data_IF_689419205201
#
_entry.id   IF_689419205201
#
_cell.length_a   1.000
_cell.length_b   1.000
_cell.length_c   1.000
_cell.angle_alpha   90.00
_cell.angle_beta   90.00
_cell.angle_gamma   90.00
#
_symmetry.space_group_name_H-M   'P 1'
#
loop_
_entity.id
_entity.type
_entity.pdbx_description
1 polymer ?
#
# COMPACT_ATOMS: atom_id res chain seq x y z
N UNK A 1 52.19 44.58 17.08
CA UNK A 1 50.69 44.73 16.94
C UNK A 1 50.45 43.92 15.99
N UNK A 2 49.18 43.13 15.93
CA UNK A 2 48.92 41.98 15.22
C UNK A 2 48.24 41.69 13.95
N UNK A 3 48.82 40.60 13.23
CA UNK A 3 48.08 39.91 11.93
C UNK A 3 46.41 39.86 11.82
N UNK A 4 46.08 39.56 10.83
CA UNK A 4 44.78 38.93 10.58
C UNK A 4 44.92 38.67 8.87
N UNK A 5 45.65 37.39 8.56
CA UNK A 5 45.47 36.74 7.06
C UNK A 5 43.77 36.31 7.42
N UNK A 6 42.95 35.52 6.24
CA UNK A 6 42.04 34.48 6.32
C UNK A 6 40.26 35.39 6.09
N UNK A 7 40.11 35.79 4.95
CA UNK A 7 38.44 35.53 5.12
C UNK A 7 38.85 33.88 4.80
N UNK A 8 38.17 32.97 6.01
CA UNK A 8 37.82 32.04 5.73
C UNK A 8 36.49 31.41 5.24
N UNK A 9 36.60 30.75 3.86
CA UNK A 9 35.07 30.06 3.61
C UNK A 9 34.96 29.13 4.19
N UNK A 10 33.17 29.48 5.27
CA UNK A 10 32.80 28.46 5.76
C UNK A 10 32.17 27.61 5.01
N UNK A 11 32.84 26.40 4.62
CA UNK A 11 32.06 25.13 4.14
C UNK A 11 30.50 25.10 4.88
N UNK A 12 29.82 25.45 4.84
CA UNK A 12 28.48 24.44 5.38
C UNK A 12 28.40 23.05 5.22
N UNK A 13 28.69 22.76 6.49
CA UNK A 13 28.93 21.08 6.66
C UNK A 13 27.71 20.47 7.26
N UNK A 14 27.08 20.29 6.53
CA UNK A 14 25.40 20.02 7.03
C UNK A 14 26.04 18.49 7.42
N UNK A 15 26.29 18.05 8.94
CA UNK A 15 26.42 16.63 9.93
C UNK A 15 25.05 16.39 9.54
N UNK A 16 24.74 15.68 9.12
CA UNK A 16 23.66 14.19 8.80
C UNK A 16 24.23 13.32 9.97
N UNK A 17 23.11 13.25 10.97
CA UNK A 17 23.03 11.64 12.23
C UNK A 17 22.16 10.84 11.07
N UNK A 18 22.86 10.21 11.03
CA UNK A 18 21.71 8.92 10.21
C UNK A 18 21.84 8.28 12.02
N UNK A 19 19.91 7.70 12.55
CA UNK A 19 19.84 6.98 13.38
C UNK A 19 19.22 5.77 13.30
N UNK A 20 19.85 4.36 13.43
CA UNK A 20 19.15 3.15 13.27
C UNK A 20 18.40 2.82 14.47
N UNK A 21 17.24 1.92 14.19
CA UNK A 21 17.21 1.63 15.48
C UNK A 21 16.90 -0.06 15.14
N UNK A 22 16.84 -0.81 16.19
CA UNK A 22 16.97 -2.43 16.08
C UNK A 22 15.49 -2.55 16.14
N UNK A 23 14.69 -3.68 15.26
CA UNK A 23 13.69 -3.86 14.78
C UNK A 23 13.06 -4.58 16.18
N UNK A 24 12.59 -3.93 17.25
CA UNK A 24 12.18 -4.25 18.34
C UNK A 24 10.53 -3.87 18.65
N UNK A 25 9.86 -3.90 19.94
CA UNK A 25 8.45 -3.26 20.00
C UNK A 25 8.58 -1.82 19.53
N UNK A 26 9.18 -1.06 20.43
CA UNK A 26 9.18 0.29 20.37
C UNK A 26 9.06 0.95 19.00
N UNK A 27 10.68 0.70 18.15
CA UNK A 27 10.84 0.94 16.90
C UNK A 27 9.81 0.19 15.71
N UNK A 28 8.69 -0.62 16.24
CA UNK A 28 7.85 -0.97 14.99
C UNK A 28 6.69 -0.69 15.48
N UNK A 29 6.24 0.09 17.20
CA UNK A 29 5.16 1.16 17.06
C UNK A 29 5.61 2.49 16.28
N UNK A 30 6.66 2.91 16.05
CA UNK A 30 7.08 4.19 15.70
C UNK A 30 6.69 4.21 13.70
N UNK A 31 7.00 2.75 13.27
CA UNK A 31 6.86 2.86 11.71
C UNK A 31 5.11 2.25 11.72
N UNK A 32 4.34 1.56 12.59
CA UNK A 32 3.28 1.23 12.35
C UNK A 32 2.27 2.92 12.83
N UNK A 33 2.77 3.21 13.13
CA UNK A 33 2.41 5.28 13.48
C UNK A 33 2.29 5.96 12.15
N UNK A 34 3.75 5.64 11.19
CA UNK A 34 3.74 6.31 9.97
C UNK A 34 3.03 5.29 9.51
N UNK A 35 2.60 4.20 9.61
CA UNK A 35 1.71 3.43 8.16
C UNK A 35 0.27 3.73 8.77
N UNK A 36 -0.32 3.83 10.28
CA UNK A 36 -1.24 4.43 10.36
C UNK A 36 -1.87 5.17 9.36
N UNK A 37 -1.14 6.80 9.54
CA UNK A 37 -1.52 7.44 8.26
C UNK A 37 -1.38 8.02 7.38
N UNK A 38 -0.83 6.26 6.65
CA UNK A 38 -1.47 6.21 5.58
C UNK A 38 -2.15 5.30 4.80
N UNK A 39 -2.71 3.86 5.23
CA UNK A 39 -3.67 3.42 5.70
C UNK A 39 -5.09 4.04 5.42
N UNK A 40 -5.45 4.83 5.91
CA UNK A 40 -6.63 5.51 5.45
C UNK A 40 -6.84 6.26 3.81
N UNK A 41 -5.09 5.87 2.42
CA UNK A 41 -5.59 5.44 1.26
C UNK A 41 -6.26 4.64 0.67
N UNK A 42 -6.19 3.58 1.43
CA UNK A 42 -6.85 2.21 0.91
C UNK A 42 -8.12 1.69 1.13
N UNK A 43 -8.99 1.79 0.22
CA UNK A 43 -10.34 1.68 0.22
C UNK A 43 -10.79 0.02 -0.18
N UNK A 44 -11.77 0.02 0.42
CA UNK A 44 -12.89 -1.48 -0.25
C UNK A 44 -13.22 -1.59 -1.34
N UNK A 45 -13.07 -2.10 -2.39
CA UNK A 45 -13.73 -2.48 -3.61
C UNK A 45 -14.60 -3.45 -3.48
N UNK A 46 -15.99 -2.60 -3.64
CA UNK A 46 -17.19 -3.62 -3.13
C UNK A 46 -18.12 -4.39 -4.95
N UNK A 47 -18.52 -5.10 -4.82
CA UNK A 47 -19.55 -5.33 -5.65
C UNK A 47 -21.08 -5.96 -5.18
N UNK A 48 -21.76 -6.52 -5.86
CA UNK A 48 -23.02 -7.68 -5.39
C UNK A 48 -22.61 -8.88 -5.89
N UNK A 49 -23.60 -9.48 -4.58
CA UNK A 49 -23.36 -10.77 -4.51
C UNK A 49 -24.82 -11.92 -6.04
N UNK A 50 -24.85 -12.81 -5.80
CA UNK A 50 -26.15 -13.05 -6.67
C UNK A 50 -27.06 -12.72 -6.30
N UNK A 51 -27.44 -12.48 -5.04
CA UNK A 51 -28.50 -11.70 -4.29
C UNK A 51 -28.94 -10.65 -4.31
N UNK A 52 -28.05 -9.50 -5.29
CA UNK A 52 -27.97 -8.34 -5.17
C UNK A 52 -27.43 -8.03 -3.90
N UNK A 53 -26.64 -8.20 -3.07
CA UNK A 53 -26.02 -8.10 -1.86
C UNK A 53 -24.52 -7.32 -1.68
N UNK A 54 -24.37 -6.51 -0.97
CA UNK A 54 -23.23 -6.29 -1.12
C UNK A 54 -21.82 -7.01 -0.49
N UNK A 55 -21.34 -7.05 -1.25
CA UNK A 55 -19.92 -8.16 -1.36
C UNK A 55 -18.60 -7.40 -1.68
N UNK A 56 -18.23 -7.69 -0.56
CA UNK A 56 -16.27 -7.27 -0.73
C UNK A 56 -15.49 -8.18 -1.76
N UNK A 57 -15.15 -7.52 -2.79
CA UNK A 57 -14.19 -8.24 -3.84
C UNK A 57 -12.65 -8.26 -4.17
N UNK A 58 -11.86 -7.25 -3.24
CA UNK A 58 -10.62 -6.68 -3.44
C UNK A 58 -10.57 -5.42 -2.50
N UNK A 59 -9.53 -5.07 -2.79
CA UNK A 59 -9.21 -3.52 -1.96
C UNK A 59 -8.42 -2.62 -2.96
N UNK A 60 -8.27 -1.43 -3.04
CA UNK A 60 -7.50 -0.32 -4.09
C UNK A 60 -6.94 0.85 -3.10
N UNK A 61 -6.23 1.30 -3.85
CA UNK A 61 -5.19 2.36 -3.33
C UNK A 61 -5.32 3.76 -4.20
N UNK A 62 -5.40 4.38 -3.40
CA UNK A 62 -6.11 6.53 -3.96
C UNK A 62 -4.29 6.57 -3.97
N UNK A 63 -4.23 7.02 -5.09
CA UNK A 63 -2.57 7.69 -5.49
C UNK A 63 -3.22 9.12 -5.96
N UNK A 64 -2.44 10.21 -5.66
CA UNK A 64 -2.15 11.60 -6.58
C UNK A 64 -0.93 11.23 -7.06
N UNK A 65 -1.04 11.43 -8.42
CA UNK A 65 0.27 11.14 -9.59
C UNK A 65 0.14 12.39 -10.74
N UNK A 66 1.01 13.34 -10.98
CA UNK A 66 1.10 14.21 -11.85
C UNK A 66 -0.54 14.83 -11.97
N UNK A 67 -0.80 15.21 -10.53
CA UNK A 67 -2.19 15.97 -10.80
C UNK A 67 -3.05 15.51 -10.51
N UNK A 68 -3.57 13.96 -11.32
CA UNK A 68 -4.21 13.02 -11.16
C UNK A 68 -4.96 12.24 -10.37
N UNK A 69 -5.76 12.16 -9.50
CA UNK A 69 -6.55 10.87 -8.84
C UNK A 69 -6.45 9.73 -9.34
N UNK A 70 -5.95 8.77 -8.73
CA UNK A 70 -5.71 7.62 -9.71
C UNK A 70 -6.14 6.35 -8.64
N UNK A 71 -7.53 5.20 -8.47
CA UNK A 71 -7.70 4.33 -8.07
C UNK A 71 -6.67 3.14 -8.88
N UNK A 72 -5.70 2.69 -7.92
CA UNK A 72 -4.86 1.69 -8.13
C UNK A 72 -5.43 0.06 -7.14
N UNK A 73 -5.73 -0.90 -8.01
CA UNK A 73 -5.96 -2.22 -7.70
C UNK A 73 -5.16 -3.63 -8.15
N UNK A 74 -5.57 -4.49 -8.06
CA UNK A 74 -4.99 -5.92 -8.56
C UNK A 74 -6.22 -5.81 -9.70
N UNK A 75 -5.41 -6.42 -11.28
CA UNK A 75 -6.09 -6.77 -12.13
C UNK A 75 -7.45 -8.50 -11.98
N UNK A 76 -6.99 -8.71 -11.05
CA UNK A 76 -7.96 -9.87 -11.30
C UNK A 76 -9.00 -9.36 -10.39
N UNK A 77 -9.10 -8.65 -9.52
CA UNK A 77 -10.06 -8.04 -8.46
C UNK A 77 -11.44 -8.00 -9.89
N UNK A 78 -11.02 -7.16 -10.78
CA UNK A 78 -12.04 -6.71 -12.01
C UNK A 78 -11.95 -7.93 -12.34
N UNK A 79 -10.86 -8.53 -13.30
CA UNK A 79 -11.20 -9.82 -14.12
C UNK A 79 -11.96 -11.27 -14.08
N UNK A 80 -12.12 -11.40 -12.36
CA UNK A 80 -12.22 -12.76 -11.69
C UNK A 80 -13.89 -12.03 -11.49
N UNK A 81 -14.26 -10.76 -11.20
CA UNK A 81 -15.67 -10.12 -11.53
C UNK A 81 -15.80 -9.29 -12.61
N UNK A 82 -15.75 -9.78 -14.06
CA UNK A 82 -15.84 -9.00 -15.23
C UNK A 82 -17.24 -8.43 -14.97
N UNK A 83 -18.48 -9.24 -14.79
CA UNK A 83 -19.77 -8.91 -14.89
C UNK A 83 -20.42 -8.03 -13.99
N UNK A 84 -19.47 -7.85 -12.74
CA UNK A 84 -20.48 -7.44 -11.16
C UNK A 84 -20.07 -5.97 -11.54
N UNK A 85 -21.02 -4.82 -11.51
CA UNK A 85 -20.82 -3.78 -11.35
C UNK A 85 -19.70 -3.07 -9.97
N UNK A 86 -18.95 -2.30 -9.94
CA UNK A 86 -18.05 -2.27 -9.13
C UNK A 86 -18.63 -1.25 -7.97
N UNK A 87 -18.30 -0.54 -7.20
CA UNK A 87 -18.63 0.18 -6.31
C UNK A 87 -17.50 0.48 -4.70
N UNK A 88 -17.59 1.98 -4.54
CA UNK A 88 -16.69 1.84 -3.04
C UNK A 88 -17.64 2.64 -2.03
N UNK A 89 -17.73 3.11 -1.20
CA UNK A 89 -18.53 3.61 0.18
C UNK A 89 -17.95 5.20 0.30
N UNK A 90 -18.84 5.93 0.15
CA UNK A 90 -18.51 7.42 0.47
C UNK A 90 -18.86 7.79 2.01
N UNK A 91 -18.50 9.19 2.15
CA UNK A 91 -18.23 9.78 3.70
C UNK A 91 -19.97 8.82 4.45
N UNK A 92 -20.46 9.20 3.87
CA UNK A 92 -21.74 8.05 4.61
C UNK A 92 -22.48 6.69 4.20
N UNK A 93 -21.23 6.50 3.93
CA UNK A 93 -21.78 4.76 3.45
C UNK A 93 -22.58 4.85 2.54
N UNK A 94 -22.73 5.70 1.60
CA UNK A 94 -23.54 5.56 0.20
C UNK A 94 -22.77 4.55 -0.33
N UNK A 95 -23.09 3.80 -1.42
CA UNK A 95 -22.94 3.33 -2.52
C UNK A 95 -22.38 4.14 -3.52
N UNK A 96 -21.06 4.18 -3.95
CA UNK A 96 -21.20 5.24 -5.46
C UNK A 96 -19.81 4.07 -6.04
N UNK A 97 -20.87 3.83 -7.52
CA UNK A 97 -20.79 2.76 -8.17
C UNK A 97 -19.48 3.67 -8.98
N UNK A 98 -18.10 2.73 -9.44
CA UNK A 98 -17.13 3.59 -10.45
C UNK A 98 -17.73 3.20 -12.27
N UNK A 99 -16.83 4.01 -12.28
CA UNK A 99 -17.34 3.86 -13.93
C UNK A 99 -16.22 3.05 -14.39
N UNK A 100 -16.94 2.72 -15.68
CA UNK A 100 -15.90 1.49 -16.91
C UNK A 100 -14.97 2.74 -17.35
N UNK A 101 -13.71 2.22 -17.01
CA UNK A 101 -11.99 2.56 -17.53
C UNK A 101 -11.37 2.68 -16.65
N UNK A 102 -10.83 0.82 -16.56
CA UNK A 102 -9.66 0.91 -15.90
C UNK A 102 -8.33 0.06 -16.86
N UNK A 103 -7.65 0.67 -16.62
CA UNK A 103 -6.13 0.16 -17.78
C UNK A 103 -6.04 -1.08 -17.03
N UNK A 104 -5.79 -2.17 -17.27
CA UNK A 104 -5.13 -3.42 -17.04
C UNK A 104 -4.05 -3.38 -17.68
N UNK A 105 -3.22 -4.51 -16.83
CA UNK A 105 -2.04 -4.37 -16.95
C UNK A 105 -1.89 -6.76 -16.51
N UNK A 106 -2.39 -7.11 -17.64
CA UNK A 106 -2.34 -8.23 -16.93
C UNK A 106 -0.86 -8.77 -16.56
N UNK A 107 0.28 -8.83 -17.04
CA UNK A 107 1.79 -9.28 -16.83
C UNK A 107 1.91 -8.73 -15.52
N UNK A 108 1.45 -7.72 -14.94
CA UNK A 108 1.82 -7.21 -13.51
C UNK A 108 0.75 -7.37 -12.37
N UNK A 109 -0.76 -8.01 -13.29
CA UNK A 109 -1.49 -8.17 -12.05
C UNK A 109 -1.87 -6.62 -11.44
N UNK A 110 -1.84 -5.67 -12.14
CA UNK A 110 -2.30 -4.62 -11.84
C UNK A 110 -3.17 -3.45 -12.46
N UNK A 111 -4.22 -2.99 -12.15
CA UNK A 111 -5.54 -2.05 -12.94
C UNK A 111 -5.33 -0.86 -12.26
N UNK A 112 -5.52 0.05 -12.93
CA UNK A 112 -5.65 2.12 -12.52
C UNK A 112 -7.00 2.01 -13.19
N UNK A 113 -7.46 3.12 -12.36
CA UNK A 113 -8.45 3.71 -12.89
C UNK A 113 -8.48 5.60 -12.81
N UNK A 114 -8.82 6.14 -13.57
CA UNK A 114 -8.67 7.84 -13.40
C UNK A 114 -9.88 8.16 -12.58
N UNK A 115 -9.62 8.94 -11.73
CA UNK A 115 -11.30 9.29 -10.59
C UNK A 115 -11.84 10.37 -11.49
N UNK A 116 -13.46 10.49 -12.24
CA UNK A 116 -13.81 11.29 -12.50
C UNK A 116 -14.36 11.99 -11.46
N UNK A 117 -14.85 13.41 -11.80
CA UNK A 117 -14.87 14.49 -10.73
C UNK A 117 -16.02 14.18 -9.85
N UNK A 118 -17.12 13.56 -10.50
CA UNK A 118 -18.25 12.75 -9.21
C UNK A 118 -17.24 11.93 -8.42
N UNK A 119 -16.59 10.74 -8.71
CA UNK A 119 -15.68 10.03 -8.23
C UNK A 119 -14.82 10.65 -6.66
N UNK A 120 -14.35 11.77 -7.70
CA UNK A 120 -13.48 12.58 -6.28
C UNK A 120 -14.01 13.15 -5.40
N UNK A 121 -15.73 13.86 -5.85
CA UNK A 121 -16.27 14.41 -4.58
C UNK A 121 -16.51 13.45 -3.69
N UNK A 122 -17.00 12.16 -3.88
CA UNK A 122 -17.28 11.47 -3.24
C UNK A 122 -16.41 10.88 -2.05
N UNK A 123 -15.18 10.28 -2.46
CA UNK A 123 -14.01 10.21 -1.82
C UNK A 123 -12.87 11.37 -1.43
N UNK A 124 -13.92 12.16 -1.31
CA UNK A 124 -13.30 13.80 -0.71
C UNK A 124 -12.89 13.73 0.66
N UNK A 125 -13.16 12.86 1.48
CA UNK A 125 -12.77 12.44 2.53
C UNK A 125 -11.93 11.36 3.20
N UNK A 126 -11.59 11.05 1.72
CA UNK A 126 -10.30 10.02 1.90
C UNK A 126 -8.63 10.63 1.26
N UNK A 127 -7.87 10.44 1.80
CA UNK A 127 -6.43 11.61 1.68
C UNK A 127 -5.46 9.85 0.49
N UNK A 128 -5.47 10.56 -0.72
CA UNK A 128 -4.76 10.17 -1.32
C UNK A 128 -3.11 9.80 -1.12
N UNK A 129 -2.14 8.73 -1.29
CA UNK A 129 -1.19 8.67 -1.09
C UNK A 129 -0.44 9.63 -1.91
N UNK A 130 0.35 10.68 -1.24
CA UNK A 130 1.30 11.50 -2.62
C UNK A 130 1.93 10.49 -3.55
N UNK A 131 2.41 11.38 -4.86
CA UNK A 131 3.65 10.76 -5.73
C UNK A 131 4.28 10.92 -5.05
N UNK A 132 4.80 11.18 -4.01
CA UNK A 132 6.53 10.78 -3.35
C UNK A 132 6.69 10.06 -2.46
N UNK A 133 5.44 9.88 -2.01
CA UNK A 133 4.96 8.01 -1.14
C UNK A 133 5.41 6.91 -2.36
N UNK A 134 5.25 7.11 -3.55
CA UNK A 134 5.09 5.82 -4.53
C UNK A 134 6.54 5.94 -4.61
N UNK A 135 7.50 5.02 -4.30
CA UNK A 135 8.47 4.31 -4.79
C UNK A 135 9.20 4.58 -6.24
N UNK A 136 10.55 5.03 -6.04
CA UNK A 136 11.16 5.48 -7.35
C UNK A 136 11.79 4.68 -7.89
N UNK A 137 12.63 3.58 -6.97
CA UNK A 137 13.62 2.58 -6.88
C UNK A 137 12.72 1.68 -5.80
N UNK A 138 13.94 0.48 -6.06
CA UNK A 138 14.33 -0.55 -5.02
C UNK A 138 14.85 -0.06 -3.93
N UNK A 139 14.69 -0.56 -2.16
CA UNK A 139 15.73 -0.19 -1.10
C UNK A 139 16.82 -1.09 -1.43
N UNK A 140 17.92 -0.14 -0.78
CA UNK A 140 19.09 -1.38 -0.58
C UNK A 140 19.56 -1.73 -0.65
N UNK A 141 19.56 -3.20 -1.02
CA UNK A 141 19.70 -4.88 0.02
C UNK A 141 18.92 -5.58 -1.08
N UNK A 142 17.61 -4.49 -1.02
CA UNK A 142 16.46 -5.01 -1.35
C UNK A 142 15.30 -5.87 -0.81
N UNK A 143 15.91 -5.62 0.57
CA UNK A 143 14.90 -6.28 1.76
C UNK A 143 14.51 -4.57 2.62
N UNK A 144 13.63 -4.56 3.10
CA UNK A 144 12.24 -3.43 3.92
C UNK A 144 11.62 -4.05 5.10
N UNK A 145 11.54 -3.21 6.15
CA UNK A 145 10.24 -3.39 6.79
C UNK A 145 8.63 -2.91 5.94
N UNK A 146 7.82 -4.16 5.92
CA UNK A 146 6.54 -4.08 5.00
C UNK A 146 5.62 -3.95 5.53
N UNK A 147 4.57 -3.45 5.72
CA UNK A 147 3.13 -3.25 6.09
C UNK A 147 2.06 -3.48 4.63
N UNK A 148 1.83 -4.50 5.01
CA UNK A 148 0.43 -5.09 4.01
C UNK A 148 -1.15 -4.51 4.66
N UNK A 149 -1.27 -3.42 3.91
CA UNK A 149 -2.42 -2.78 4.20
C UNK A 149 -3.94 -3.48 3.32
N UNK A 150 -4.95 -3.61 3.59
CA UNK A 150 -6.20 -4.31 2.65
C UNK A 150 -7.36 -4.66 3.82
N UNK A 151 -8.46 -4.77 2.93
CA UNK A 151 -9.71 -5.14 3.71
C UNK A 151 -9.97 -6.97 3.52
N UNK A 152 -9.74 -7.38 4.52
CA UNK A 152 -10.32 -9.33 4.20
C UNK A 152 -11.82 -9.19 4.37
N UNK A 153 -12.68 -10.16 3.53
CA UNK A 153 -13.67 -10.82 3.57
C UNK A 153 -13.81 -11.77 4.80
N UNK A 154 -12.18 -12.26 5.63
CA UNK A 154 -12.69 -12.86 7.12
C UNK A 154 -13.04 -12.16 7.74
N UNK A 155 -12.88 -10.93 8.10
CA UNK A 155 -13.22 -9.76 9.03
C UNK A 155 -14.36 -8.75 8.66
N UNK A 156 -14.92 -9.22 7.14
CA UNK A 156 -15.99 -8.26 6.86
C UNK A 156 -17.28 -8.69 7.30
N UNK A 157 -18.52 -8.02 7.76
CA UNK A 157 -19.35 -8.52 8.69
C UNK A 157 -20.45 -7.46 7.93
N UNK A 158 -21.79 -8.51 7.55
CA UNK A 158 -23.14 -8.34 7.00
C UNK A 158 -23.77 -8.04 8.04
N UNK A 159 -23.86 -6.94 9.12
CA UNK A 159 -24.54 -6.43 9.96
C UNK A 159 -26.74 -7.03 9.71
N UNK A 160 -27.05 -6.18 8.35
CA UNK A 160 -27.97 -6.28 7.69
C UNK A 160 -27.73 -6.49 6.47
N UNK A 161 -29.39 -6.75 5.67
CA UNK A 161 -29.29 -7.10 3.75
C UNK A 161 -28.30 -6.39 3.15
N UNK A 162 -28.37 -4.82 3.62
CA UNK A 162 -28.00 -3.60 2.44
C UNK A 162 -26.62 -3.18 3.21
N UNK A 163 -26.14 -3.51 4.24
CA UNK A 163 -25.26 -3.09 4.74
C UNK A 163 -23.88 -3.93 5.12
N UNK A 164 -22.39 -3.45 4.57
CA UNK A 164 -21.48 -3.92 4.66
C UNK A 164 -20.40 -2.98 5.81
N UNK A 165 -19.83 -4.24 6.65
CA UNK A 165 -18.68 -3.31 7.42
C UNK A 165 -17.49 -4.32 7.22
N UNK A 166 -16.58 -3.71 6.12
CA UNK A 166 -15.49 -3.87 6.00
C UNK A 166 -14.41 -3.32 6.68
N UNK A 167 -13.39 -3.96 7.80
CA UNK A 167 -12.69 -3.34 8.66
C UNK A 167 -11.25 -3.52 7.81
N UNK A 168 -10.90 -1.83 8.05
CA UNK A 168 -9.07 -2.44 7.13
C UNK A 168 -8.40 -3.15 8.33
N UNK A 169 -7.13 -3.92 7.88
CA UNK A 169 -6.30 -4.61 8.53
C UNK A 169 -4.93 -4.05 7.85
N UNK A 170 -3.72 -3.98 8.72
CA UNK A 170 -2.45 -3.84 8.69
C UNK A 170 -1.71 -5.49 8.98
N UNK A 171 -0.40 -5.63 8.33
CA UNK A 171 0.01 -6.71 8.65
C UNK A 171 1.44 -6.23 8.66
N UNK A 172 2.27 -6.10 9.36
CA UNK A 172 3.98 -5.43 9.25
C UNK A 172 5.12 -6.58 9.22
N UNK A 173 5.84 -7.58 8.26
CA UNK A 173 6.74 -8.01 8.83
C UNK A 173 8.16 -7.61 7.08
N UNK A 174 8.98 -8.25 7.50
CA UNK A 174 10.11 -7.80 6.85
C UNK A 174 9.62 -8.37 5.19
N UNK A 175 9.90 -7.49 4.32
CA UNK A 175 9.74 -7.85 2.80
C UNK A 175 11.29 -7.91 2.24
N UNK A 176 10.82 -8.46 0.84
CA UNK A 176 11.99 -8.53 -0.26
C UNK A 176 12.00 -8.67 -1.79
N UNK A 177 12.27 -7.33 -2.57
CA UNK A 177 12.23 -7.51 -3.38
C UNK A 177 12.34 -8.74 -4.38
N UNK A 178 12.09 -9.04 -5.53
CA UNK A 178 12.08 -10.43 -6.35
C UNK A 178 12.46 -9.68 -7.70
N UNK A 179 12.95 -10.94 -8.65
CA UNK A 179 12.95 -10.92 -9.91
C UNK A 179 11.96 -10.77 -10.45
N UNK A 180 11.71 -9.56 -11.36
CA UNK A 180 10.67 -9.46 -12.25
C UNK A 180 9.67 -8.30 -11.68
N UNK A 181 10.32 -7.63 -11.04
CA UNK A 181 9.74 -6.11 -10.39
C UNK A 181 8.14 -6.83 -9.37
N UNK A 182 8.21 -7.79 -8.59
CA UNK A 182 7.58 -8.34 -7.59
C UNK A 182 8.25 -7.84 -6.13
N UNK A 183 7.21 -7.58 -5.67
CA UNK A 183 7.43 -7.59 -3.94
C UNK A 183 6.82 -8.58 -2.83
N UNK A 184 7.14 -9.28 -2.17
CA UNK A 184 7.08 -10.07 -0.99
C UNK A 184 7.28 -9.87 0.28
N UNK A 185 6.28 -10.42 0.91
CA UNK A 185 6.27 -9.92 2.71
C UNK A 185 6.48 -11.50 3.21
N UNK A 186 7.43 -11.79 3.82
CA UNK A 186 7.34 -13.45 4.26
C UNK A 186 7.23 -13.09 5.88
N UNK A 187 6.23 -13.87 6.43
CA UNK A 187 5.54 -13.83 7.68
C UNK A 187 6.27 -14.97 8.56
N UNK A 188 7.85 -14.62 9.10
CA UNK A 188 8.35 -15.50 9.51
C UNK A 188 8.37 -15.20 11.03
N UNK A 189 7.77 -16.58 12.12
CA UNK A 189 8.26 -16.41 13.40
C UNK A 189 9.91 -15.98 13.65
N UNK A 190 10.47 -16.52 13.34
CA UNK A 190 12.08 -16.21 13.39
C UNK A 190 12.45 -14.69 13.23
N UNK A 191 11.92 -13.80 12.41
CA UNK A 191 12.07 -12.68 12.29
C UNK A 191 10.72 -11.85 12.87
N UNK A 192 10.08 -12.11 13.11
CA UNK A 192 8.68 -11.41 13.76
C UNK A 192 8.58 -11.44 15.43
N UNK A 193 8.98 -12.62 15.88
CA UNK A 193 9.02 -12.74 17.61
C UNK A 193 10.31 -12.19 17.84
N UNK A 194 10.95 -11.70 17.98
CA UNK A 194 12.66 -11.06 18.29
C UNK A 194 11.75 -10.17 19.41
N UNK A 195 11.82 -10.53 20.43
CA UNK A 195 11.87 -9.53 22.16
C UNK A 195 10.15 -9.22 21.92
N UNK A 196 8.90 -9.81 21.36
CA UNK A 196 7.66 -9.42 21.61
C UNK A 196 6.39 -10.00 20.57
N UNK A 197 5.70 -11.06 22.08
CA UNK A 197 4.57 -11.86 21.27
C UNK A 197 3.73 -10.67 20.41
N UNK A 198 4.00 -9.60 19.93
CA UNK A 198 2.58 -8.74 19.18
C UNK A 198 3.42 -8.66 17.91
N UNK A 199 4.60 -9.28 17.43
CA UNK A 199 4.72 -9.46 16.04
C UNK A 199 4.02 -9.99 14.73
N UNK A 200 3.22 -9.62 13.73
CA UNK A 200 2.50 -10.86 12.89
C UNK A 200 3.38 -11.43 12.24
N UNK A 201 3.49 -12.27 12.81
CA UNK A 201 4.48 -14.00 12.58
C UNK A 201 3.46 -14.58 12.10
N UNK A 202 2.03 -14.51 11.66
CA UNK A 202 1.29 -15.05 10.74
C UNK A 202 0.11 -14.22 9.79
N UNK A 203 0.29 -14.60 8.16
CA UNK A 203 -0.69 -13.45 7.94
C UNK A 203 -2.06 -14.67 7.89
N UNK A 204 -2.65 -13.92 8.48
CA UNK A 204 -4.13 -14.26 8.34
C UNK A 204 -4.82 -14.00 7.48
N UNK A 205 -5.63 -14.89 7.38
CA UNK A 205 -6.66 -15.45 5.69
C UNK A 205 -6.72 -13.80 5.07
N UNK A 206 -6.14 -13.69 3.98
CA UNK A 206 -5.80 -12.40 2.78
C UNK A 206 -6.72 -12.54 2.28
N UNK A 207 -8.00 -13.37 2.18
CA UNK A 207 -8.50 -12.99 0.85
C UNK A 207 -9.57 -11.90 1.12
N UNK A 208 -9.51 -10.87 -0.22
CA UNK A 208 -10.17 -9.35 -0.30
C UNK A 208 -9.35 -8.94 0.30
N UNK A 209 -7.78 -8.71 0.42
CA UNK A 209 -6.61 -7.72 0.37
C UNK A 209 -6.30 -7.38 -0.89
N UNK A 210 -6.21 -8.69 -2.31
CA UNK A 210 -6.13 -8.22 -2.93
C UNK A 210 -6.41 -6.62 -4.11
N UNK A 211 -5.28 -5.84 -4.60
CA UNK A 211 -5.31 -4.94 -4.59
C UNK A 211 -5.15 -3.78 -3.39
N UNK A 212 -5.02 -4.01 -2.60
CA UNK A 212 -4.07 -3.60 -0.86
C UNK A 212 -2.68 -3.20 -1.09
N UNK A 213 -2.20 -1.85 -0.18
CA UNK A 213 -1.37 -1.66 -0.21
C UNK A 213 -0.04 -2.53 0.31
N UNK A 214 0.99 -2.36 0.04
CA UNK A 214 2.38 -3.05 0.37
C UNK A 214 3.62 -1.25 1.02
N UNK A 215 3.25 -1.25 1.87
CA UNK A 215 3.68 0.04 2.29
C UNK A 215 5.50 -0.71 3.10
N UNK A 216 6.53 0.10 2.45
CA UNK A 216 7.57 -0.68 2.68
C UNK A 216 8.62 0.82 3.45
N UNK A 217 9.31 0.39 4.55
CA UNK A 217 10.02 1.26 4.96
C UNK A 217 11.33 0.92 5.31
N UNK A 218 12.63 1.72 4.85
CA UNK A 218 13.48 1.10 4.37
C UNK A 218 14.60 0.54 5.46
N UNK A 219 15.23 -0.03 5.65
CA UNK A 219 16.06 -1.12 6.52
C UNK A 219 17.56 -0.89 6.41
N UNK A 220 18.29 -1.18 7.62
CA UNK A 220 19.88 -1.72 7.63
C UNK A 220 20.37 -2.54 8.72
N UNK A 221 20.50 -3.63 7.48
CA UNK A 221 19.83 -5.49 8.39
C UNK A 221 18.68 -5.33 9.13
N UNK A 222 18.67 -5.75 10.20
CA UNK A 222 17.85 -5.75 11.45
C UNK A 222 17.42 -4.32 11.84
N UNK A 223 17.40 -3.37 11.43
CA UNK A 223 17.33 -2.14 11.83
C UNK A 223 16.32 -1.02 11.53
N UNK A 224 15.50 -0.03 11.48
CA UNK A 224 14.67 0.91 10.67
C UNK A 224 15.73 2.39 10.63
N UNK A 225 15.87 2.79 9.44
CA UNK A 225 16.11 3.95 9.64
C UNK A 225 15.46 5.15 9.63
N UNK A 226 15.96 6.19 10.78
CA UNK A 226 14.59 6.68 11.14
C UNK A 226 14.96 8.32 10.56
N UNK A 227 13.84 9.31 10.00
CA UNK A 227 13.58 10.07 9.28
C UNK A 227 13.69 9.78 7.79
N UNK A 228 13.64 8.39 7.42
CA UNK A 228 12.72 7.98 6.54
C UNK A 228 11.43 8.09 6.19
N UNK A 229 11.00 7.81 5.65
CA UNK A 229 9.08 7.63 5.16
C UNK A 229 9.28 6.26 4.28
N UNK A 230 7.63 6.25 4.57
CA UNK A 230 7.28 4.62 4.23
C UNK A 230 6.87 4.90 2.62
N UNK A 231 7.11 3.77 1.50
CA UNK A 231 7.19 4.40 0.21
C UNK A 231 5.78 3.01 0.29
N UNK A 232 5.26 3.27 -1.09
CA UNK A 232 4.47 2.31 -1.69
C UNK A 232 5.34 1.18 -2.69
N UNK A 233 5.58 0.24 -2.40
CA UNK A 233 6.29 -0.26 -2.61
C UNK A 233 5.96 -1.57 -3.76
N UNK A 234 4.43 -1.42 -3.81
CA UNK A 234 3.99 -2.67 -3.95
C UNK A 234 2.54 -2.54 -3.93
N UNK A 235 1.31 -3.54 -4.83
CA UNK A 235 0.07 -4.24 -4.63
C UNK A 235 -0.25 -5.15 -4.02
N UNK A 236 -0.78 -5.87 -3.15
CA UNK A 236 -0.67 -7.00 -2.57
C UNK A 236 -1.42 -7.59 -3.44
N UNK A 237 -1.31 -8.63 -4.38
CA UNK A 237 -2.25 -9.68 -5.25
C UNK A 237 -2.11 -11.33 -4.89
N UNK A 238 -1.30 -11.69 -4.49
CA UNK A 238 -1.07 -13.11 -4.41
C UNK A 238 -0.89 -13.44 -2.77
N UNK A 239 -1.46 -14.35 -2.19
CA UNK A 239 -1.41 -15.10 -0.96
C UNK A 239 -0.98 -16.23 -0.93
N UNK A 240 0.50 -16.98 -0.94
CA UNK A 240 1.00 -18.18 -0.43
C UNK A 240 1.08 -18.85 0.39
N UNK A 241 -0.39 -19.62 1.14
CA UNK A 241 -0.69 -19.94 2.35
C UNK A 241 0.47 -20.82 2.98
N UNK A 242 1.13 -21.75 2.03
CA UNK A 242 1.81 -22.99 2.49
C UNK A 242 3.44 -22.18 2.69
N UNK A 243 3.29 -21.35 2.18
CA UNK A 243 5.04 -20.27 2.44
C UNK A 243 4.59 -19.19 3.59
N UNK A 244 2.98 -18.85 4.43
CA UNK A 244 3.08 -17.66 5.17
C UNK A 244 3.10 -16.72 4.47
N UNK A 245 3.45 -16.27 3.37
CA UNK A 245 3.97 -14.76 2.18
C UNK A 245 2.68 -14.68 1.23
N UNK A 246 2.65 -13.11 1.29
CA UNK A 246 1.83 -11.98 0.87
C UNK A 246 2.99 -12.00 0.00
N UNK A 247 2.00 -12.13 -1.62
CA UNK A 247 3.29 -11.23 -2.76
C UNK A 247 2.39 -10.04 -3.79
N UNK A 248 2.92 -8.99 -3.88
CA UNK A 248 2.66 -8.01 -4.85
C UNK A 248 3.41 -7.79 -6.44
N UNK A 249 2.93 -6.84 -7.24
CA UNK A 249 3.56 -6.07 -7.89
C UNK A 249 4.37 -5.03 -7.47
N UNK A 250 5.79 -4.84 -8.15
CA UNK A 250 6.64 -4.03 -7.79
C UNK A 250 6.67 -2.28 -7.63
N UNK A 251 7.13 -1.53 -7.63
CA UNK A 251 7.67 -0.29 -7.92
C UNK A 251 7.75 0.19 -9.57
N UNK A 252 8.35 -0.45 -9.88
CA UNK A 252 8.28 0.08 -11.64
C UNK A 252 7.17 -0.41 -12.00
N UNK A 253 6.19 -1.22 -11.91
CA UNK A 253 4.92 -1.94 -12.72
C UNK A 253 3.93 -0.77 -11.97
N UNK A 254 3.78 -0.31 -10.98
CA UNK A 254 3.01 0.49 -10.52
C UNK A 254 3.19 2.22 -11.22
N UNK A 255 4.52 2.26 -11.33
CA UNK A 255 4.82 3.77 -12.20
C UNK A 255 4.47 3.40 -13.13
N UNK A 256 4.54 2.64 -14.02
CA UNK A 256 4.11 2.41 -15.43
C UNK A 256 2.83 2.55 -15.44
N UNK A 257 1.75 2.13 -15.05
CA UNK A 257 0.17 1.60 -14.95
C UNK A 257 -0.25 3.16 -14.67
N UNK A 258 0.48 3.92 -13.50
CA UNK A 258 -0.27 4.97 -13.29
C UNK A 258 0.59 6.04 -14.19
N UNK A 259 1.52 6.00 -15.14
CA UNK A 259 2.15 7.08 -16.66
C UNK A 259 0.91 6.58 -17.33
N UNK A 260 0.94 5.54 -17.44
CA UNK A 260 -0.17 4.88 -18.82
C UNK A 260 -1.60 5.17 -18.67
N UNK A 261 -2.08 5.59 -16.91
CA UNK A 261 -3.04 6.24 -16.91
C UNK A 261 -3.82 7.60 -16.68
N UNK A 262 -2.30 8.12 -16.82
CA UNK A 262 -2.24 9.90 -16.68
C UNK A 262 -1.86 10.28 -18.23
N UNK A 263 -1.45 9.93 -19.19
CA UNK A 263 -0.98 10.11 -20.74
C UNK A 263 -1.55 9.75 -21.82
N UNK A 264 -2.70 8.48 -21.12
CA UNK A 264 -3.74 8.16 -22.54
C UNK A 264 -5.49 7.89 -21.92
N UNK A 265 -6.07 7.86 -22.86
CA UNK A 265 -7.58 7.30 -22.13
C UNK A 265 -7.12 5.72 -22.28
N UNK A 266 -8.64 5.19 -21.74
CA UNK A 266 -8.66 3.85 -21.18
C UNK A 266 -8.72 3.34 -22.05
#
# INVERSE_FOLDING_TARGET
MPKFPWITRFYDRSVSLEVKLPIDAQSRAFVDGEIEALRGAVIPICGEDSHLRPCLLGSGILVSYRGETILLTAAHVLTDNANVPLFVFGKGGEAHWLDSGFWLEAASDLAAMRLSIKDLAMLSHIKPLSESTVATGGFSGGKFYGSVVGYPASSTKRPEKNALHTPIEVYSNFGSEMMGDKVSILFDWKEGAFNDVKGHNKARKPTGKSGGAILGFPVSGRSVLLGMKPQLVGVSSRWKREENRIEGSGHSSIRRILEKATTSDP
#
